data_IF_104968334530
#
_entry.id   IF_104968334530
#
_cell.length_a   1.000
_cell.length_b   1.000
_cell.length_c   1.000
_cell.angle_alpha   90.00
_cell.angle_beta   90.00
_cell.angle_gamma   90.00
#
_symmetry.space_group_name_H-M   'P 1'
#
loop_
_entity.id
_entity.type
_entity.pdbx_description
1 polymer ?
#
# COMPACT_ATOMS: atom_id res chain seq x y z
N UNK A 1 14.64 1.62 -9.15
CA UNK A 1 13.31 0.84 -9.40
C UNK A 1 12.40 1.23 -8.68
N UNK A 2 11.51 1.43 -8.86
CA UNK A 2 10.21 1.94 -7.83
C UNK A 2 8.84 1.02 -7.98
N UNK A 3 8.46 0.42 -7.07
CA UNK A 3 6.55 -0.26 -7.44
C UNK A 3 5.91 0.45 -6.99
N UNK A 4 5.03 0.06 -7.56
CA UNK A 4 3.62 0.98 -7.81
C UNK A 4 2.78 0.22 -7.64
N UNK A 5 1.78 0.06 -6.25
CA UNK A 5 0.70 -1.17 -5.97
C UNK A 5 -0.68 -0.03 -6.47
N UNK A 6 -1.48 -0.54 -7.05
CA UNK A 6 -2.94 -0.22 -7.65
C UNK A 6 -3.62 -1.62 -6.54
N UNK A 7 -4.53 -1.33 -5.35
CA UNK A 7 -5.33 -2.18 -5.10
C UNK A 7 -6.71 -1.06 -4.36
N UNK A 8 -7.65 -1.69 -4.22
CA UNK A 8 -9.29 -1.12 -3.67
C UNK A 8 -8.79 -1.04 -2.72
N UNK A 9 -8.36 -2.13 -1.44
CA UNK A 9 -8.22 -2.20 -0.46
C UNK A 9 -6.77 -2.01 0.12
N UNK A 10 -6.15 -1.40 1.59
CA UNK A 10 -5.38 -1.03 2.33
C UNK A 10 -5.80 -0.41 3.81
N UNK A 11 -4.72 -0.89 4.41
CA UNK A 11 -5.18 -0.72 6.08
C UNK A 11 -5.66 1.21 6.13
N UNK A 12 -6.68 1.41 7.20
CA UNK A 12 -7.87 0.47 8.01
C UNK A 12 -8.65 -0.46 7.25
N UNK A 13 -8.70 -0.45 5.37
CA UNK A 13 -9.72 -0.61 4.99
C UNK A 13 -9.76 -2.14 4.50
N UNK A 14 -9.53 -2.93 4.85
CA UNK A 14 -9.26 -4.35 4.50
C UNK A 14 -10.29 -5.08 4.70
N UNK A 15 -11.24 -5.62 3.52
CA UNK A 15 -12.51 -6.50 3.94
C UNK A 15 -11.83 -8.02 3.10
N UNK A 16 -11.33 -8.37 2.24
CA UNK A 16 -10.79 -9.09 1.44
C UNK A 16 -9.32 -9.68 1.49
N UNK A 17 -8.94 -11.01 1.46
CA UNK A 17 -7.85 -11.67 1.14
C UNK A 17 -6.64 -10.54 0.40
N UNK A 18 -7.38 -10.34 -0.71
CA UNK A 18 -6.57 -9.09 -1.97
C UNK A 18 -6.02 -8.41 -0.79
N UNK A 19 -6.56 -7.62 -0.20
CA UNK A 19 -6.24 -6.45 0.54
C UNK A 19 -4.81 -6.45 1.35
N UNK A 20 -5.34 -7.83 2.42
CA UNK A 20 -4.17 -8.85 3.06
C UNK A 20 -3.25 -8.97 2.61
N UNK A 21 -3.34 -9.55 1.35
CA UNK A 21 -1.83 -9.63 0.57
C UNK A 21 -1.15 -8.18 -0.02
N UNK A 22 -1.79 -7.14 -0.40
CA UNK A 22 -1.07 -6.04 -0.39
C UNK A 22 -0.34 -5.49 0.50
N UNK A 23 -1.03 -5.34 2.03
CA UNK A 23 -0.33 -5.04 3.26
C UNK A 23 0.80 -5.56 3.31
N UNK A 24 0.96 -7.09 3.25
CA UNK A 24 2.11 -7.69 3.52
C UNK A 24 3.18 -7.29 2.45
N UNK A 25 2.27 -7.30 1.64
CA UNK A 25 3.63 -7.37 0.06
C UNK A 25 4.25 -6.07 0.18
N UNK A 26 3.62 -5.12 0.48
CA UNK A 26 4.20 -3.70 0.65
C UNK A 26 5.09 -3.54 1.18
N UNK A 27 4.63 -4.04 2.37
CA UNK A 27 5.90 -3.69 3.58
C UNK A 27 6.90 -4.52 4.13
N UNK A 28 7.00 -5.37 3.21
CA UNK A 28 8.02 -6.85 3.25
C UNK A 28 9.17 -6.14 1.76
N UNK A 29 8.32 -5.84 0.72
CA UNK A 29 9.14 -5.44 -0.34
C UNK A 29 9.71 -4.16 -0.39
N UNK A 30 9.35 -2.87 0.84
CA UNK A 30 9.71 -1.89 1.26
C UNK A 30 10.64 -1.70 1.86
N UNK A 31 11.50 -3.14 2.33
CA UNK A 31 12.99 -3.15 3.38
C UNK A 31 13.59 -3.19 1.72
N UNK A 32 13.64 -3.83 0.68
CA UNK A 32 14.55 -4.13 -0.58
C UNK A 32 14.41 -2.82 -1.39
N UNK A 33 12.99 -1.93 -1.87
CA UNK A 33 12.89 -0.77 -2.87
C UNK A 33 12.04 0.39 -2.12
N UNK A 34 11.79 0.94 -3.35
CA UNK A 34 11.47 1.92 -2.69
C UNK A 34 9.49 1.38 -3.19
N UNK A 35 8.40 1.66 -2.66
CA UNK A 35 7.08 0.86 -3.08
C UNK A 35 6.39 2.45 -2.59
N UNK A 36 5.30 2.32 -3.92
CA UNK A 36 3.96 3.66 -3.59
C UNK A 36 2.57 2.71 -3.48
N UNK A 37 1.95 2.91 -3.10
CA UNK A 37 0.31 1.75 -2.79
C UNK A 37 -0.47 3.32 -3.25
N UNK A 38 -1.19 3.04 -3.95
CA UNK A 38 -2.48 4.07 -4.11
C UNK A 38 -3.73 2.87 -3.98
N UNK A 39 -4.83 3.44 -3.45
CA UNK A 39 -5.87 3.10 -2.90
C UNK A 39 -7.59 3.41 -2.88
N UNK A 40 -8.34 3.26 -2.63
CA UNK A 40 -9.39 3.79 -2.13
C UNK A 40 -9.68 4.38 -0.81
N UNK A 41 -10.32 5.40 -0.35
CA UNK A 41 -10.30 5.71 1.14
C UNK A 41 -8.96 7.23 1.07
N UNK A 42 -8.64 7.64 2.51
CA UNK A 42 -8.41 8.57 2.81
C UNK A 42 -7.05 8.62 3.49
N UNK A 43 -6.33 7.52 3.18
CA UNK A 43 -5.21 6.53 3.66
C UNK A 43 -3.68 8.42 3.11
N UNK A 44 -2.82 8.61 4.53
CA UNK A 44 -1.89 9.22 3.47
C UNK A 44 -0.87 8.78 4.69
N UNK A 45 -0.04 8.15 4.32
CA UNK A 45 0.96 7.66 4.85
C UNK A 45 2.40 7.49 4.08
N UNK A 46 3.33 7.93 4.76
CA UNK A 46 4.33 8.64 3.94
C UNK A 46 5.47 7.95 5.43
N UNK A 47 6.27 7.12 4.96
CA UNK A 47 7.28 5.70 5.83
C UNK A 47 8.30 5.71 4.60
N UNK A 48 9.76 5.61 4.94
CA UNK A 48 11.11 5.52 4.51
C UNK A 48 10.82 3.90 3.86
N UNK A 49 10.82 4.35 2.59
CA UNK A 49 10.70 3.32 1.32
C UNK A 49 9.25 3.12 1.12
N UNK A 50 8.05 3.27 1.46
CA UNK A 50 6.96 3.15 1.16
C UNK A 50 5.75 4.50 1.87
N UNK A 51 5.37 4.56 0.67
CA UNK A 51 3.83 5.91 0.49
C UNK A 51 3.07 4.78 -0.03
N UNK A 52 1.81 5.73 1.27
CA UNK A 52 0.47 5.39 0.88
C UNK A 52 -0.35 6.76 0.60
N UNK A 53 -1.06 6.54 -0.50
CA UNK A 53 -2.12 7.17 -0.57
C UNK A 53 -3.48 6.69 -1.30
N UNK A 54 -4.40 7.15 -0.45
CA UNK A 54 -5.95 7.01 -0.62
C UNK A 54 -6.42 8.01 -1.91
N UNK A 55 -7.10 7.57 -2.34
CA UNK A 55 -7.88 8.66 -3.05
C UNK A 55 -9.89 8.41 -2.99
N UNK A 56 -10.47 9.07 -2.37
CA UNK A 56 -11.69 9.01 -1.75
C UNK A 56 -12.22 10.38 -1.67
#
# INVERSE_FOLDING_TARGET
MKALFLTNEYPPNIYGGAGVHVDYLSRELAKLMDVEVRCFGDQEVDQPHLSVRGFG
#
